data_IF_073735642608
#
_entry.id   IF_073735642608
#
_cell.length_a   1.000
_cell.length_b   1.000
_cell.length_c   1.000
_cell.angle_alpha   90.00
_cell.angle_beta   90.00
_cell.angle_gamma   90.00
#
_symmetry.space_group_name_H-M   'P 1'
#
loop_
_entity.id
_entity.type
_entity.pdbx_description
1 polymer ?
#
# COMPACT_ATOMS: atom_id res chain seq x y z
N UNK A 1 -0.91 10.74 -10.16
CA UNK A 1 -1.10 11.32 -8.81
C UNK A 1 -0.48 10.54 -7.52
N UNK A 2 0.15 10.16 -6.95
CA UNK A 2 0.78 9.19 -6.02
C UNK A 2 0.37 9.81 -4.74
N UNK A 3 -0.37 9.04 -3.45
CA UNK A 3 -1.03 9.46 -2.29
C UNK A 3 0.53 9.58 -1.69
N UNK A 4 0.38 10.85 -1.23
CA UNK A 4 1.81 10.81 -0.83
C UNK A 4 1.04 10.86 1.40
N UNK A 5 1.51 10.35 2.26
CA UNK A 5 1.46 10.16 3.63
C UNK A 5 0.58 11.75 4.25
N UNK A 6 -0.64 11.41 4.30
CA UNK A 6 -1.35 12.69 4.88
C UNK A 6 -1.31 13.06 6.08
N UNK A 7 -1.40 13.90 6.89
CA UNK A 7 -1.79 14.17 8.39
C UNK A 7 -2.48 12.81 8.98
N UNK A 8 -2.23 12.38 9.80
CA UNK A 8 -3.00 10.77 10.72
C UNK A 8 -2.94 10.35 9.48
N UNK A 9 -2.30 9.71 8.50
CA UNK A 9 -2.64 8.36 7.60
C UNK A 9 -3.92 8.58 6.77
N UNK A 10 -4.90 9.37 6.56
CA UNK A 10 -6.28 9.23 6.80
C UNK A 10 -6.77 8.55 4.84
N UNK A 11 -5.66 9.29 4.27
CA UNK A 11 -5.55 8.92 2.98
C UNK A 11 -5.45 7.36 3.01
N UNK A 12 -4.10 6.73 3.28
CA UNK A 12 -4.03 5.30 3.30
C UNK A 12 -5.26 4.62 4.18
N UNK A 13 -5.66 5.18 5.16
CA UNK A 13 -6.92 4.46 5.63
C UNK A 13 -8.26 4.25 5.07
N UNK A 14 -8.54 5.53 4.34
CA UNK A 14 -9.90 5.28 3.50
C UNK A 14 -9.28 4.15 2.11
N UNK A 15 -7.99 4.10 1.42
CA UNK A 15 -7.35 3.38 0.58
C UNK A 15 -7.87 1.54 1.19
N UNK A 16 -7.74 1.92 2.46
CA UNK A 16 -7.41 0.52 3.46
C UNK A 16 -8.63 0.11 3.27
N UNK A 17 -9.89 1.11 3.48
CA UNK A 17 -11.51 0.91 3.26
C UNK A 17 -11.96 0.19 2.39
N UNK A 18 -11.75 0.92 1.38
CA UNK A 18 -11.81 0.99 -0.20
C UNK A 18 -11.25 -0.79 -0.38
N UNK A 19 -10.22 -0.81 -0.72
CA UNK A 19 -9.86 -2.35 -0.65
C UNK A 19 -10.61 -3.51 0.20
N UNK A 20 -10.60 -3.10 1.03
CA UNK A 20 -11.74 -3.86 2.23
C UNK A 20 -13.18 -3.88 1.90
N UNK A 21 -13.69 -3.15 1.43
CA UNK A 21 -15.28 -3.06 1.12
C UNK A 21 -15.54 -3.54 -0.24
N UNK A 22 -14.91 -3.20 -1.10
CA UNK A 22 -14.94 -3.50 -2.52
C UNK A 22 -14.98 -4.68 -3.37
N UNK A 23 -14.25 -5.24 -2.51
CA UNK A 23 -14.27 -6.53 -3.02
C UNK A 23 -12.71 -6.36 -4.17
N UNK A 24 -11.69 -5.77 -3.31
CA UNK A 24 -10.33 -5.37 -4.54
C UNK A 24 -9.68 -5.84 -4.72
N UNK A 25 -8.98 -6.70 -5.85
CA UNK A 25 -7.55 -7.79 -6.44
C UNK A 25 -6.48 -7.06 -6.51
N UNK A 26 -5.56 -7.79 -5.66
CA UNK A 26 -4.36 -6.62 -5.67
C UNK A 26 -4.11 -7.41 -7.25
N UNK A 27 -3.41 -6.67 -7.98
CA UNK A 27 -3.03 -6.56 -9.21
C UNK A 27 -1.47 -6.38 -10.10
N UNK A 28 -0.88 -5.67 -8.68
CA UNK A 28 0.35 -5.80 -8.83
C UNK A 28 1.02 -5.02 -7.63
N UNK A 29 2.24 -4.85 -8.24
CA UNK A 29 3.44 -3.98 -7.35
C UNK A 29 3.96 -3.12 -8.07
N UNK A 30 4.44 -1.70 -7.37
CA UNK A 30 5.15 -0.54 -7.87
C UNK A 30 6.61 -0.76 -7.45
N UNK A 31 7.14 -1.02 -7.88
CA UNK A 31 8.57 -0.73 -7.39
C UNK A 31 9.62 0.61 -7.68
N UNK A 32 9.76 1.56 -6.79
CA UNK A 32 10.42 2.76 -6.78
C UNK A 32 11.48 2.81 -5.47
N UNK A 33 12.80 3.37 -6.10
CA UNK A 33 13.87 2.44 -5.08
C UNK A 33 13.93 4.06 -4.24
N UNK A 34 12.66 5.19 -4.19
CA UNK A 34 12.61 6.00 -2.95
C UNK A 34 11.62 5.76 -2.24
N UNK A 35 10.83 4.96 -2.29
CA UNK A 35 9.70 3.84 -1.04
C UNK A 35 10.79 3.15 0.07
N UNK A 36 10.51 3.64 1.09
CA UNK A 36 11.07 3.17 2.46
C UNK A 36 10.83 1.32 2.13
N UNK A 37 11.77 0.40 2.12
CA UNK A 37 11.30 -0.98 2.48
C UNK A 37 10.60 -1.43 3.67
N UNK A 38 9.28 -1.69 3.70
CA UNK A 38 8.70 -2.53 4.83
C UNK A 38 7.83 -4.03 3.84
N UNK A 39 7.66 -4.87 5.04
CA UNK A 39 7.17 -6.09 4.36
C UNK A 39 5.87 -6.43 6.13
N UNK A 40 4.76 -6.78 5.47
CA UNK A 40 4.03 -7.02 6.69
C UNK A 40 3.28 -8.22 5.84
N UNK A 41 2.08 -8.47 7.16
CA UNK A 41 1.09 -9.59 6.99
C UNK A 41 0.23 -9.17 5.97
N UNK A 42 0.10 -10.06 4.67
CA UNK A 42 -1.41 -9.24 4.23
C UNK A 42 -2.38 -9.51 4.73
N UNK A 43 -2.97 -7.96 4.93
CA UNK A 43 -4.37 -7.56 5.66
C UNK A 43 -5.83 -7.86 4.59
N UNK A 44 -5.61 -8.16 3.53
CA UNK A 44 -6.70 -8.29 2.62
C UNK A 44 -6.59 -9.72 1.88
N UNK A 45 -5.89 -10.46 2.41
CA UNK A 45 -6.33 -12.44 1.98
C UNK A 45 -7.58 -12.24 2.09
N UNK A 46 -8.00 -13.40 1.04
CA UNK A 46 -9.05 -13.65 0.94
C UNK A 46 -9.95 -14.88 1.54
N UNK A 47 -10.32 -14.48 2.81
CA UNK A 47 -10.95 -16.07 4.03
C UNK A 47 -11.77 -16.52 3.11
N UNK A 48 -11.83 -17.52 2.88
CA UNK A 48 -10.72 -18.70 4.06
C UNK A 48 -9.54 -19.38 3.58
N UNK A 49 -8.96 -18.87 2.62
CA UNK A 49 -7.55 -19.62 2.12
C UNK A 49 -6.95 -18.37 1.84
N UNK A 50 -6.02 -17.97 3.22
CA UNK A 50 -4.98 -16.61 3.01
C UNK A 50 -3.81 -17.15 1.30
N UNK A 51 -3.84 -16.33 0.55
CA UNK A 51 -2.56 -16.88 -0.75
C UNK A 51 -1.23 -16.79 -0.17
N UNK A 52 -1.04 -16.67 0.91
CA UNK A 52 0.46 -16.68 1.85
C UNK A 52 1.42 -15.45 1.14
N UNK A 53 0.71 -14.17 0.75
CA UNK A 53 1.65 -13.11 -0.04
C UNK A 53 1.50 -11.99 1.29
N UNK A 54 2.89 -11.28 1.20
CA UNK A 54 3.17 -10.34 1.71
C UNK A 54 3.08 -9.11 1.39
N UNK A 55 2.51 -7.97 2.51
CA UNK A 55 2.07 -6.90 2.22
C UNK A 55 3.42 -6.04 2.10
N UNK A 56 3.26 -5.70 0.96
CA UNK A 56 4.87 -4.33 0.08
C UNK A 56 3.98 -2.97 0.59
N UNK A 57 5.42 -2.08 0.36
CA UNK A 57 5.36 -0.70 0.64
C UNK A 57 4.49 -0.20 -0.55
N UNK A 58 4.54 -0.71 -1.13
CA UNK A 58 3.51 0.19 -2.82
C UNK A 58 2.67 -0.84 -3.54
N UNK A 59 1.26 -0.86 -3.77
CA UNK A 59 0.39 -1.97 -4.58
C UNK A 59 -0.88 -1.66 -4.52
N UNK A 60 -0.81 -1.95 -5.80
CA UNK A 60 -1.86 -1.97 -7.04
C UNK A 60 -3.13 -2.47 -6.58
N UNK A 61 -3.97 -2.64 -6.53
CA UNK A 61 -5.53 -3.02 -5.89
C UNK A 61 -7.04 -2.39 -7.89
N UNK A 62 -7.21 -3.86 -7.88
CA UNK A 62 -8.78 -3.10 -8.83
C UNK A 62 -10.00 -3.73 -8.48
N UNK A 63 -10.71 -3.17 -8.69
CA UNK A 63 -12.20 -3.15 -8.64
C UNK A 63 -12.95 -3.15 -9.69
N UNK A 64 -12.97 -4.53 -10.74
CA UNK A 64 -13.61 -4.51 -11.67
C UNK A 64 -14.94 -3.74 -11.67
N UNK A 65 -15.37 -4.24 -11.12
CA UNK A 65 -16.97 -3.78 -10.15
C UNK A 65 -17.33 -2.14 -10.52
N UNK A 66 -15.92 -2.33 -9.91
CA UNK A 66 -17.01 -0.36 -9.56
C UNK A 66 -15.92 0.61 -10.29
N UNK A 67 -14.98 -0.41 -11.41
CA UNK A 67 -14.21 0.61 -12.20
C UNK A 67 -12.85 1.86 -11.89
N UNK A 68 -12.50 0.80 -10.35
CA UNK A 68 -11.92 1.48 -9.89
C UNK A 68 -10.55 1.20 -9.33
N UNK A 69 -9.40 1.62 -9.54
CA UNK A 69 -7.77 1.12 -9.42
C UNK A 69 -7.55 1.94 -8.20
N UNK A 70 -6.68 1.46 -7.69
CA UNK A 70 -6.55 1.63 -5.90
C UNK A 70 -4.86 1.55 -6.03
N UNK A 71 -4.31 2.76 -5.11
CA UNK A 71 -2.53 2.66 -5.21
C UNK A 71 -2.72 2.87 -3.72
N UNK A 72 -2.41 1.49 -2.94
CA UNK A 72 -1.94 1.59 -1.75
C UNK A 72 -0.71 2.20 -1.33
N UNK A 73 -0.23 3.11 -0.87
CA UNK A 73 1.56 3.25 -0.54
C UNK A 73 1.60 3.28 1.44
N UNK A 74 2.34 1.75 1.48
CA UNK A 74 1.97 2.13 2.87
C UNK A 74 3.75 2.77 3.58
N UNK A 75 4.52 2.94 2.76
CA UNK A 75 6.02 3.35 3.50
C UNK A 75 5.91 5.37 2.83
N UNK A 76 6.85 5.74 3.68
CA UNK A 76 7.15 7.19 2.52
C UNK A 76 7.77 7.28 1.46
N UNK A 77 8.28 7.90 0.91
CA UNK A 77 8.64 8.95 -0.28
C UNK A 77 9.75 9.20 0.68
N UNK A 78 11.03 8.22 0.23
CA UNK A 78 12.44 9.44 0.78
C UNK A 78 12.98 10.19 -0.24
N UNK A 79 12.85 11.14 -0.11
CA UNK A 79 13.79 12.29 -0.76
C UNK A 79 15.59 11.69 -0.56
N UNK A 80 16.16 10.86 -1.31
CA UNK A 80 17.63 10.75 -1.03
C UNK A 80 18.25 12.05 -0.43
N UNK A 81 18.44 11.95 0.83
CA UNK A 81 19.64 12.88 1.54
C UNK A 81 20.07 11.70 1.85
N UNK A 82 21.37 11.42 2.32
CA UNK A 82 22.44 11.19 3.19
C UNK A 82 22.55 9.73 4.60
N UNK A 83 21.45 10.91 5.13
CA UNK A 83 21.63 10.45 6.31
C UNK A 83 19.95 10.34 7.03
N UNK A 84 18.92 10.07 6.14
CA UNK A 84 17.37 10.06 6.60
C UNK A 84 17.16 8.76 6.27
N UNK A 85 17.38 8.15 5.79
CA UNK A 85 16.94 6.71 5.01
C UNK A 85 16.34 5.46 6.39
N UNK A 86 17.27 6.01 7.49
CA UNK A 86 17.31 4.54 8.37
C UNK A 86 16.27 4.80 9.88
N UNK A 87 15.63 6.21 9.61
CA UNK A 87 14.73 6.76 10.81
C UNK A 87 13.30 6.77 11.12
N UNK A 88 12.19 6.00 9.91
CA UNK A 88 10.97 6.40 9.44
C UNK A 88 10.63 5.01 9.36
N UNK A 89 10.38 3.67 10.70
CA UNK A 89 9.73 2.96 11.12
C UNK A 89 8.34 3.59 11.46
N UNK A 90 7.55 3.86 11.50
CA UNK A 90 5.92 3.71 12.50
C UNK A 90 4.87 2.96 11.74
#
# INVERSE_FOLDING_TARGET
>A
FQPALSIGNVRQLVEDLFISSMGSERVGYLDDPNILPCVGNDAYGSFPFPQGDLALPHEAYDSLSNALTIIQQRSPVVKVSPEVASTLFF
#
